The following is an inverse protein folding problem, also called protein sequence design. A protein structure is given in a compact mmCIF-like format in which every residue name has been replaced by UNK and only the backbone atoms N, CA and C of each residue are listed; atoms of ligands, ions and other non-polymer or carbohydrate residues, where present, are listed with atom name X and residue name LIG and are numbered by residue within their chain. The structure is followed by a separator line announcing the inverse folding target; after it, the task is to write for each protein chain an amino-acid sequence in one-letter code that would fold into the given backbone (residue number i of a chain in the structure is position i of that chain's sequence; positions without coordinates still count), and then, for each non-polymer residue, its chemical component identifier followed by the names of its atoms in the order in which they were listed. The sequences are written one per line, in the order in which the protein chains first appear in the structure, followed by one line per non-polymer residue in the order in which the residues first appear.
data_IF_824358673679
#
_entry.id   IF_824358673679
#
_cell.length_a   1.000
_cell.length_b   1.000
_cell.length_c   1.000
_cell.angle_alpha   90.00
_cell.angle_beta   90.00
_cell.angle_gamma   90.00
#
_symmetry.space_group_name_H-M   'P 1'
#
loop_
_entity.id
_entity.type
_entity.pdbx_description
1 polymer ?
#
# COMPACT_ATOMS: atom_id res chain seq x y z
N UNK A 1 16.13 4.76 -27.77
CA UNK A 1 15.58 4.23 -26.43
C UNK A 1 16.12 5.04 -25.34
N UNK A 2 14.95 5.76 -24.64
CA UNK A 2 15.53 6.17 -23.02
C UNK A 2 15.77 5.19 -22.16
N UNK A 3 16.84 4.51 -21.57
CA UNK A 3 16.92 3.39 -21.10
C UNK A 3 16.32 3.39 -19.42
N UNK A 4 16.51 5.27 -19.20
CA UNK A 4 15.95 5.05 -18.32
C UNK A 4 14.42 4.75 -18.25
N UNK A 5 14.04 5.18 -18.42
CA UNK A 5 12.22 5.35 -19.18
C UNK A 5 11.78 3.60 -18.52
N UNK A 6 12.26 2.96 -19.29
CA UNK A 6 12.33 1.22 -19.17
C UNK A 6 12.66 0.90 -17.94
N UNK A 7 13.90 1.30 -17.17
CA UNK A 7 13.82 1.30 -15.98
C UNK A 7 12.93 1.38 -14.74
N UNK A 8 12.65 2.50 -15.07
CA UNK A 8 11.20 2.88 -14.34
C UNK A 8 10.04 2.11 -13.95
N UNK A 9 9.62 2.10 -16.00
CA UNK A 9 8.57 0.63 -15.65
C UNK A 9 8.71 -0.29 -15.43
N UNK A 10 10.10 -1.07 -15.48
CA UNK A 10 10.38 -2.14 -15.03
C UNK A 10 10.38 -2.07 -13.59
N UNK A 11 10.95 -1.42 -13.28
CA UNK A 11 10.64 -0.86 -11.26
C UNK A 11 9.16 -1.04 -11.37
N UNK A 12 8.33 -0.30 -11.66
CA UNK A 12 7.03 -0.47 -10.97
C UNK A 12 6.27 -1.44 -11.40
N UNK A 13 6.11 -2.65 -12.61
CA UNK A 13 6.30 -3.78 -12.66
C UNK A 13 6.78 -4.78 -11.86
N UNK A 14 8.36 -5.09 -11.67
CA UNK A 14 8.38 -5.29 -10.14
C UNK A 14 7.84 -5.36 -8.86
N UNK A 15 8.16 -3.80 -8.75
CA UNK A 15 7.36 -4.01 -7.43
C UNK A 15 5.66 -3.77 -6.89
N UNK A 16 5.36 -3.84 -8.07
CA UNK A 16 4.15 -4.63 -8.19
C UNK A 16 3.70 -6.05 -8.09
N UNK A 17 4.53 -6.40 -8.19
CA UNK A 17 4.32 -8.34 -8.45
C UNK A 17 4.06 -8.16 -9.79
N UNK A 18 3.73 -6.94 -10.85
CA UNK A 18 3.60 -7.85 -12.22
C UNK A 18 4.18 -8.62 -13.46
N UNK A 19 5.51 -8.91 -13.01
CA UNK A 19 6.83 -9.56 -14.37
C UNK A 19 6.78 -10.74 -13.93
N UNK A 20 6.32 -11.28 -14.79
CA UNK A 20 6.78 -12.70 -15.25
C UNK A 20 8.05 -13.34 -14.31
N UNK A 21 7.93 -14.36 -13.65
CA UNK A 21 8.71 -15.32 -12.96
C UNK A 21 10.23 -15.35 -13.36
N UNK A 22 10.53 -15.03 -14.95
CA UNK A 22 11.58 -15.09 -15.40
C UNK A 22 12.52 -13.69 -15.74
N UNK A 23 11.48 -12.94 -16.02
CA UNK A 23 11.63 -11.47 -16.01
C UNK A 23 11.80 -10.62 -14.82
N UNK A 24 11.32 -10.98 -13.57
CA UNK A 24 11.65 -11.45 -12.49
C UNK A 24 13.03 -11.30 -12.12
N UNK A 25 13.67 -12.93 -12.03
CA UNK A 25 15.08 -13.30 -11.89
C UNK A 25 16.26 -12.59 -12.72
N UNK A 26 15.56 -12.11 -14.23
CA UNK A 26 16.30 -11.52 -14.73
C UNK A 26 16.89 -9.97 -14.08
N UNK A 27 15.97 -9.28 -13.62
CA UNK A 27 15.60 -8.27 -12.80
C UNK A 27 16.16 -7.93 -11.80
N UNK A 28 16.33 -9.15 -10.51
CA UNK A 28 16.86 -9.31 -9.33
C UNK A 28 18.32 -9.23 -9.72
N UNK A 29 19.04 -10.36 -10.61
CA UNK A 29 20.14 -10.05 -11.40
C UNK A 29 20.51 -9.15 -11.60
N UNK A 30 19.96 -7.90 -12.36
CA UNK A 30 20.55 -6.35 -13.18
C UNK A 30 20.46 -6.01 -12.02
N UNK A 31 19.75 -5.76 -10.71
CA UNK A 31 19.97 -4.98 -9.20
C UNK A 31 21.32 -5.50 -8.43
N UNK A 32 21.35 -6.65 -8.72
CA UNK A 32 22.80 -6.60 -8.00
C UNK A 32 23.94 -6.59 -8.67
N UNK A 33 24.00 -6.40 -9.82
CA UNK A 33 25.28 -5.76 -11.13
C UNK A 33 24.88 -4.14 -10.90
N UNK A 34 24.00 -3.80 -11.01
CA UNK A 34 23.73 -2.33 -10.77
C UNK A 34 23.13 -1.50 -9.63
N UNK A 35 24.02 -1.01 -9.33
CA UNK A 35 23.87 -0.57 -8.17
C UNK A 35 23.04 0.60 -8.06
N UNK A 36 22.91 1.79 -9.21
CA UNK A 36 22.18 3.01 -9.27
C UNK A 36 20.41 2.35 -9.52
N UNK A 37 20.17 1.24 -10.15
CA UNK A 37 19.15 0.68 -10.46
C UNK A 37 18.50 -0.18 -9.22
N UNK A 38 19.73 -0.69 -8.34
CA UNK A 38 19.08 -0.60 -6.61
C UNK A 38 18.61 0.15 -5.98
N UNK A 39 19.58 1.23 -5.60
CA UNK A 39 18.90 2.27 -5.12
C UNK A 39 17.83 2.87 -5.80
N UNK A 40 17.59 2.91 -6.91
CA UNK A 40 16.27 3.61 -7.51
C UNK A 40 15.44 2.64 -6.86
N UNK A 41 15.35 1.65 -6.84
CA UNK A 41 14.16 0.59 -6.40
C UNK A 41 13.71 1.14 -4.99
N UNK A 42 14.98 0.46 -4.39
CA UNK A 42 14.84 0.76 -3.02
C UNK A 42 14.03 1.90 -2.32
N UNK A 43 14.05 3.21 -3.37
CA UNK A 43 13.99 4.38 -3.03
C UNK A 43 12.66 4.78 -3.27
N UNK A 44 12.09 3.41 -4.26
CA UNK A 44 10.34 3.76 -4.67
C UNK A 44 9.67 2.82 -3.73
N UNK A 45 10.06 2.07 -3.69
CA UNK A 45 9.52 0.88 -2.17
C UNK A 45 9.17 1.57 -1.13
N UNK A 46 10.43 2.41 -0.48
CA UNK A 46 10.27 3.49 0.41
C UNK A 46 9.09 4.28 0.13
N UNK A 47 9.13 5.50 -0.59
CA UNK A 47 8.31 5.99 -1.14
C UNK A 47 7.10 5.31 -0.62
N UNK A 48 6.85 4.06 -1.60
CA UNK A 48 4.87 3.42 -1.49
C UNK A 48 4.71 2.94 0.22
N UNK A 49 5.46 2.65 0.47
CA UNK A 49 5.41 2.15 2.33
C UNK A 49 5.49 3.47 3.02
N UNK A 50 5.95 4.29 2.92
CA UNK A 50 5.50 5.95 3.10
C UNK A 50 4.33 6.08 2.83
N UNK A 51 3.63 5.93 1.77
CA UNK A 51 2.05 6.30 1.10
C UNK A 51 1.14 5.71 1.83
N UNK A 52 1.58 4.01 1.88
CA UNK A 52 0.78 3.51 2.46
C UNK A 52 0.48 3.65 3.67
N UNK A 53 1.43 3.88 4.39
CA UNK A 53 1.46 3.77 5.90
C UNK A 53 0.84 5.04 6.30
N UNK A 54 1.13 6.17 5.30
CA UNK A 54 -0.07 7.36 5.74
C UNK A 54 -1.62 7.13 5.40
N UNK A 55 -1.76 6.69 4.48
CA UNK A 55 -2.89 6.47 4.11
C UNK A 55 -3.76 5.18 4.95
N UNK A 56 -2.77 4.32 5.79
CA UNK A 56 -3.52 3.61 6.86
C UNK A 56 -3.79 4.33 7.81
N UNK A 57 -3.22 5.52 8.70
CA UNK A 57 -3.23 5.82 9.58
C UNK A 57 -4.62 7.01 9.43
N UNK A 58 -4.77 7.46 7.90
CA UNK A 58 -5.66 8.23 8.03
C UNK A 58 -6.90 7.47 7.36
N UNK A 59 -7.22 6.19 7.19
CA UNK A 59 -8.30 5.39 7.18
C UNK A 59 -8.87 5.11 8.49
N UNK A 60 -7.47 4.58 8.91
CA UNK A 60 -8.22 4.25 10.59
C UNK A 60 -8.70 5.00 11.66
N UNK A 61 -8.47 6.76 10.88
CA UNK A 61 -8.75 7.81 11.88
C UNK A 61 -9.89 7.93 11.34
N UNK A 62 -10.45 7.73 10.09
CA UNK A 62 -11.96 7.90 9.39
C UNK A 62 -12.56 7.00 10.47
N UNK A 63 -12.38 5.75 9.90
CA UNK A 63 -13.01 4.64 10.60
C UNK A 63 -13.25 4.74 12.14
N UNK A 64 -12.09 5.11 12.69
CA UNK A 64 -12.70 5.27 14.50
C UNK A 64 -13.19 6.91 14.82
N UNK A 65 -13.33 8.06 13.47
CA UNK A 65 -14.76 9.03 13.69
C UNK A 65 -16.21 8.20 13.82
N UNK A 66 -16.19 7.44 11.90
CA UNK A 66 -17.45 7.09 12.22
C UNK A 66 -17.98 5.80 13.10
N UNK A 67 -17.21 5.22 13.95
CA UNK A 67 -17.39 4.36 14.79
C UNK A 67 -17.69 5.16 16.38
N UNK A 68 -16.96 5.90 16.85
CA UNK A 68 -17.70 7.38 17.39
C UNK A 68 -18.47 8.09 17.30
N UNK A 69 -18.94 8.47 16.44
CA UNK A 69 -20.41 8.72 16.11
C UNK A 69 -21.48 8.25 16.49
N UNK A 70 -21.57 6.72 15.49
CA UNK A 70 -22.55 5.79 15.88
C UNK A 70 -22.51 5.42 17.06
N UNK A 71 -21.99 4.38 17.90
CA UNK A 71 -21.95 3.93 19.25
C UNK A 71 -21.96 5.04 20.10
N UNK A 72 -21.18 6.15 19.98
CA UNK A 72 -21.88 6.83 21.43
C UNK A 72 -22.83 8.12 21.50
N UNK A 73 -22.95 8.64 19.88
CA UNK A 73 -24.05 9.25 20.00
C UNK A 73 -25.49 8.87 20.60
N UNK A 74 -26.21 9.40 21.75
CA UNK A 74 -27.53 9.19 21.96
C UNK A 74 -28.51 8.87 20.86
N UNK A 75 -28.17 9.71 19.93
CA UNK A 75 -29.31 9.63 18.52
C UNK A 75 -29.12 8.39 17.28
N UNK A 76 -28.21 7.56 18.01
CA UNK A 76 -27.76 6.19 16.95
C UNK A 76 -27.78 5.02 17.79
N UNK A 77 -28.20 5.23 19.13
CA UNK A 77 -28.36 4.10 19.99
C UNK A 77 -29.57 2.41 19.71
N UNK A 78 -30.03 3.15 19.25
CA UNK A 78 -30.75 2.05 18.40
C UNK A 78 -30.08 1.11 17.37
N UNK A 79 -29.54 1.78 16.30
CA UNK A 79 -28.72 1.48 15.54
C UNK A 79 -27.47 0.60 16.03
N UNK A 80 -26.68 1.12 16.74
CA UNK A 80 -25.49 0.59 17.50
C UNK A 80 -25.57 -0.49 18.27
N UNK A 81 -27.18 -0.57 19.21
CA UNK A 81 -27.48 -1.66 19.70
C UNK A 81 -28.02 -2.87 18.91
N UNK A 82 -28.62 -3.11 17.68
CA UNK A 82 -29.35 -3.86 16.70
C UNK A 82 -27.87 -4.23 16.03
N UNK A 83 -26.61 -3.41 15.99
CA UNK A 83 -25.07 -4.42 15.35
C UNK A 83 -24.97 -5.36 16.50
N UNK A 84 -24.88 -4.73 17.89
CA UNK A 84 -24.42 -5.34 19.09
C UNK A 84 -24.83 -7.01 18.96
N UNK A 85 -26.22 -6.84 18.92
CA UNK A 85 -27.19 -7.90 18.90
C UNK A 85 -26.63 -8.80 18.00
N UNK A 86 -25.88 -8.57 16.57
CA UNK A 86 -25.86 -9.82 15.22
C UNK A 86 -24.54 -10.40 16.22
N UNK A 87 -23.86 -9.92 17.03
CA UNK A 87 -22.25 -10.62 16.97
C UNK A 87 -22.89 -11.39 18.67
N UNK A 88 -23.74 -11.39 18.96
CA UNK A 88 -24.43 -12.61 20.67
C UNK A 88 -24.43 -13.28 20.06
#
# INVERSE_FOLDING_TARGET
MRTSLNNIQLTEEYLLGLLPPGDKLLFDANRVLDIELDHNVQMQQNAYTLVQQYGRKQLKAEIEAVHNQLFTNPQHSSFAQRILRLFR
#
